data_IF_024958100320
#
_entry.id   IF_024958100320
#
_cell.length_a   1.000
_cell.length_b   1.000
_cell.length_c   1.000
_cell.angle_alpha   90.00
_cell.angle_beta   90.00
_cell.angle_gamma   90.00
#
_symmetry.space_group_name_H-M   'P 1'
#
loop_
_entity.id
_entity.type
_entity.pdbx_description
1 polymer ?
#
# COMPACT_ATOMS: atom_id res chain seq x y z
N UNK A 1 16.15 7.17 -5.73
CA UNK A 1 14.97 7.76 -6.95
C UNK A 1 14.94 6.46 -8.13
N UNK A 2 14.02 6.17 -8.48
CA UNK A 2 13.64 5.57 -9.68
C UNK A 2 14.31 5.57 -10.91
N UNK A 3 14.77 4.27 -11.42
CA UNK A 3 15.82 4.90 -12.28
C UNK A 3 14.60 5.24 -13.66
N UNK A 4 13.62 5.07 -13.54
CA UNK A 4 12.77 6.47 -14.95
C UNK A 4 13.38 7.84 -14.55
N UNK A 5 13.67 8.22 -13.43
CA UNK A 5 13.16 9.63 -12.79
C UNK A 5 14.75 10.09 -12.84
N UNK A 6 16.29 9.42 -13.29
CA UNK A 6 17.45 9.51 -13.27
C UNK A 6 17.93 10.80 -13.94
N UNK A 7 18.48 11.78 -13.12
CA UNK A 7 18.92 13.24 -14.01
C UNK A 7 17.64 14.37 -13.66
N UNK A 8 16.28 13.98 -12.98
CA UNK A 8 15.77 14.96 -13.01
C UNK A 8 15.52 15.44 -11.14
N UNK A 9 14.65 16.38 -10.93
CA UNK A 9 14.19 16.64 -9.60
C UNK A 9 12.70 15.78 -9.13
N UNK A 10 12.31 14.62 -9.93
CA UNK A 10 11.38 13.80 -9.63
C UNK A 10 11.96 12.77 -8.75
N UNK A 11 12.95 12.12 -8.98
CA UNK A 11 13.78 11.25 -8.08
C UNK A 11 13.94 11.71 -6.92
N UNK A 12 14.50 12.31 -6.42
CA UNK A 12 13.84 13.08 -4.62
C UNK A 12 12.68 13.20 -4.43
N UNK A 13 11.94 13.84 -4.77
CA UNK A 13 10.79 14.05 -4.49
C UNK A 13 9.71 12.63 -4.39
N UNK A 14 10.03 11.68 -5.20
CA UNK A 14 9.58 10.05 -5.23
C UNK A 14 10.25 9.70 -4.05
N UNK A 15 11.64 9.42 -3.71
CA UNK A 15 12.13 8.84 -2.51
C UNK A 15 11.73 9.67 -1.38
N UNK A 16 11.37 10.92 -1.24
CA UNK A 16 10.87 11.66 0.01
C UNK A 16 9.85 10.84 0.16
N UNK A 17 8.51 10.96 -0.97
CA UNK A 17 6.90 10.13 -0.50
C UNK A 17 7.23 8.95 -0.03
N UNK A 18 8.36 7.93 -0.70
CA UNK A 18 7.73 6.69 -0.63
C UNK A 18 8.38 6.55 0.98
N UNK A 19 9.69 7.35 1.90
CA UNK A 19 10.09 7.22 2.92
C UNK A 19 8.48 7.63 3.77
N UNK A 20 7.97 8.46 3.17
CA UNK A 20 6.98 9.13 4.41
C UNK A 20 6.18 7.94 3.88
N UNK A 21 5.29 7.53 3.07
CA UNK A 21 4.40 6.83 2.66
C UNK A 21 4.76 4.88 3.61
N UNK A 22 6.14 4.69 3.87
CA UNK A 22 6.47 3.63 4.35
C UNK A 22 6.73 3.57 5.59
N UNK A 23 6.58 4.69 6.44
CA UNK A 23 6.66 4.53 8.04
C UNK A 23 5.14 4.28 8.36
N UNK A 24 3.91 4.24 7.59
CA UNK A 24 2.67 3.92 8.00
C UNK A 24 2.88 2.79 7.95
N UNK A 25 3.80 1.70 7.69
CA UNK A 25 3.82 0.14 8.18
C UNK A 25 4.18 0.40 9.79
N UNK A 26 4.36 0.95 10.53
CA UNK A 26 4.90 0.68 11.65
C UNK A 26 3.25 1.44 12.22
N UNK A 27 2.45 1.39 11.37
CA UNK A 27 0.37 1.42 12.05
C UNK A 27 0.36 0.18 12.60
N UNK A 28 0.69 -0.99 12.11
CA UNK A 28 0.32 -2.33 12.07
C UNK A 28 1.36 -2.78 12.85
N UNK A 29 0.77 -4.08 13.73
CA UNK A 29 1.28 -5.02 13.98
C UNK A 29 1.97 -6.30 12.84
N UNK A 30 2.94 -6.87 13.42
CA UNK A 30 3.76 -7.69 12.72
C UNK A 30 2.92 -8.39 12.07
N UNK A 31 1.79 -9.08 12.51
CA UNK A 31 1.28 -10.04 12.09
C UNK A 31 0.20 -9.40 10.90
N UNK A 32 -0.89 -8.11 10.94
CA UNK A 32 -0.74 -7.28 9.99
C UNK A 32 -0.16 -6.73 9.02
N UNK A 33 1.20 -6.57 9.35
CA UNK A 33 2.31 -6.20 8.70
C UNK A 33 2.57 -7.20 7.47
N UNK A 34 2.95 -8.39 8.02
CA UNK A 34 3.38 -9.44 7.23
C UNK A 34 2.02 -10.15 6.01
N UNK A 35 0.71 -9.64 6.75
CA UNK A 35 -0.81 -10.68 5.82
C UNK A 35 -0.56 -9.53 4.76
N UNK A 36 -0.70 -7.93 5.17
CA UNK A 36 -0.55 -7.55 4.36
C UNK A 36 0.77 -7.48 2.92
N UNK A 37 1.95 -7.30 3.36
CA UNK A 37 2.70 -7.88 2.44
C UNK A 37 2.68 -9.33 1.58
N UNK A 38 2.36 -9.86 2.11
CA UNK A 38 2.37 -11.27 1.78
C UNK A 38 1.05 -11.55 0.52
N UNK A 39 -0.13 -10.74 0.69
CA UNK A 39 -1.40 -10.71 -0.07
C UNK A 39 -0.87 -9.89 -1.30
N UNK A 40 -0.32 -8.37 -1.25
CA UNK A 40 0.22 -7.41 -2.32
C UNK A 40 1.31 -8.38 -2.62
N UNK A 41 2.17 -9.14 -2.57
CA UNK A 41 3.38 -9.76 -3.05
C UNK A 41 2.66 -10.69 -3.94
N UNK A 42 1.53 -11.75 -3.66
CA UNK A 42 1.12 -12.64 -4.75
C UNK A 42 -0.18 -12.07 -5.29
N UNK A 43 -0.49 -10.79 -5.31
CA UNK A 43 -1.59 -9.95 -6.31
C UNK A 43 -0.56 -9.96 -7.30
N UNK A 44 -1.60 -10.42 -8.74
CA UNK A 44 -1.17 -10.15 -10.06
C UNK A 44 -1.22 -9.36 -10.52
N UNK A 45 -2.18 -8.15 -9.80
CA UNK A 45 -2.84 -6.85 -10.72
C UNK A 45 -4.40 -6.73 -11.11
N UNK A 46 -4.85 -8.00 -11.08
CA UNK A 46 -5.63 -8.06 -11.57
C UNK A 46 -7.16 -7.79 -10.01
N UNK A 47 -8.42 -7.02 -10.43
CA UNK A 47 -9.28 -6.41 -9.83
C UNK A 47 -9.95 -7.56 -8.09
N UNK A 48 -10.15 -7.33 -6.98
CA UNK A 48 -10.50 -8.56 -6.41
C UNK A 48 -11.98 -8.74 -6.35
N UNK A 49 -12.32 -9.65 -6.65
CA UNK A 49 -13.58 -10.16 -6.48
C UNK A 49 -14.66 -9.48 -5.63
N UNK A 50 -15.91 -9.06 -5.65
CA UNK A 50 -16.42 -8.51 -4.78
C UNK A 50 -16.90 -9.28 -3.71
N UNK A 51 -16.85 -10.35 -3.55
CA UNK A 51 -16.84 -11.16 -2.09
C UNK A 51 -15.75 -11.35 -2.13
N UNK A 52 -14.62 -10.90 -1.91
CA UNK A 52 -13.02 -10.80 -1.45
C UNK A 52 -13.02 -11.79 -0.15
N UNK A 53 -12.63 -12.81 -0.25
CA UNK A 53 -12.70 -13.90 1.05
C UNK A 53 -11.56 -13.81 2.12
N UNK A 54 -10.84 -13.39 1.20
CA UNK A 54 -9.04 -13.22 1.98
C UNK A 54 -9.42 -11.49 2.36
N UNK A 55 -10.14 -10.68 2.41
CA UNK A 55 -10.52 -9.30 2.98
C UNK A 55 -10.17 -9.31 4.22
N UNK A 56 -9.14 -9.13 5.35
CA UNK A 56 -9.38 -9.51 6.75
C UNK A 56 -10.81 -8.54 7.64
N UNK A 57 -11.56 -9.19 8.14
CA UNK A 57 -12.49 -8.85 9.31
C UNK A 57 -12.24 -7.72 9.28
N UNK A 58 -13.27 -6.30 9.87
CA UNK A 58 -13.07 -5.17 10.09
C UNK A 58 -13.09 -4.79 11.46
N UNK A 59 -14.03 -5.54 12.08
CA UNK A 59 -13.47 -6.09 13.90
C UNK A 59 -12.25 -6.13 14.41
N UNK A 60 -12.10 -7.73 13.20
CA UNK A 60 -11.05 -8.40 14.40
C UNK A 60 -9.30 -7.34 13.87
N UNK A 61 -8.81 -6.82 12.61
CA UNK A 61 -7.84 -6.61 11.69
C UNK A 61 -8.44 -5.44 10.71
N UNK A 62 -8.65 -4.32 11.63
CA UNK A 62 -9.41 -2.93 11.02
C UNK A 62 -7.69 -2.21 10.02
N UNK A 63 -6.75 -2.58 10.42
CA UNK A 63 -5.29 -2.05 9.85
C UNK A 63 -5.58 -2.64 8.73
N UNK A 64 -4.68 -3.93 8.48
CA UNK A 64 -4.95 -4.49 7.50
C UNK A 64 -5.66 -4.89 6.41
N UNK A 65 -6.86 -4.34 6.74
CA UNK A 65 -8.25 -4.32 6.12
C UNK A 65 -7.83 -2.85 4.97
N UNK A 66 -7.85 -1.86 6.32
CA UNK A 66 -7.74 -0.71 5.38
C UNK A 66 -6.15 -0.23 4.46
N UNK A 67 -5.24 -0.94 5.19
CA UNK A 67 -3.90 -1.14 4.16
C UNK A 67 -4.25 -2.06 2.71
N UNK A 68 -4.89 -3.13 2.70
CA UNK A 68 -5.67 -4.07 2.00
C UNK A 68 -5.85 -3.56 0.66
N UNK A 69 -7.50 -2.78 0.88
CA UNK A 69 -8.19 -1.79 0.53
C UNK A 69 -7.52 -0.51 -0.64
N UNK A 70 -6.77 0.00 0.38
CA UNK A 70 -5.78 1.09 -0.65
C UNK A 70 -5.05 0.56 -1.59
N UNK A 71 -4.13 -0.45 -0.73
CA UNK A 71 -3.42 -0.87 -1.90
C UNK A 71 -4.14 -1.38 -3.23
N UNK A 72 -5.12 -2.73 -3.09
CA UNK A 72 -6.12 -3.49 -4.33
C UNK A 72 -7.28 -3.01 -4.67
N UNK A 73 -8.29 -2.30 -3.86
CA UNK A 73 -9.24 -2.13 -4.20
C UNK A 73 -9.71 -0.41 -3.34
N UNK A 74 -9.12 0.66 -3.66
CA UNK A 74 -9.06 1.32 -2.70
C UNK A 74 -10.40 2.36 -2.78
N UNK A 75 -11.40 2.08 -3.70
CA UNK A 75 -12.62 2.85 -4.10
C UNK A 75 -13.98 1.88 -3.18
N UNK A 76 -13.22 0.82 -2.79
CA UNK A 76 -13.97 -0.29 -1.58
C UNK A 76 -13.97 0.53 -0.19
N UNK A 77 -13.10 1.09 0.51
CA UNK A 77 -12.85 2.06 1.44
C UNK A 77 -14.46 2.40 2.26
N UNK A 78 -14.89 1.91 2.97
CA UNK A 78 -15.89 2.75 3.85
C UNK A 78 -15.82 3.97 4.55
N UNK A 79 -16.61 4.73 5.34
CA UNK A 79 -16.37 5.60 6.43
C UNK A 79 -16.30 4.56 7.61
N UNK A 80 -17.17 3.54 7.38
CA UNK A 80 -16.96 2.10 8.65
C UNK A 80 -15.56 1.22 8.85
N UNK A 81 -14.84 1.48 7.50
CA UNK A 81 -14.15 0.81 7.63
C UNK A 81 -12.27 1.79 8.34
N UNK A 82 -12.96 3.09 8.22
CA UNK A 82 -12.51 3.97 8.53
C UNK A 82 -12.84 4.29 10.59
N UNK A 83 -13.31 4.20 10.73
CA UNK A 83 -14.50 4.21 11.95
C UNK A 83 -13.58 3.06 12.81
N UNK A 84 -13.84 2.27 12.38
CA UNK A 84 -12.78 0.75 13.17
C UNK A 84 -11.64 0.79 13.70
N UNK A 85 -10.94 1.36 12.16
CA UNK A 85 -9.20 1.51 12.74
C UNK A 85 -9.27 2.82 13.38
N UNK A 86 -9.82 4.18 13.13
CA UNK A 86 -9.50 4.83 13.85
C UNK A 86 -10.19 5.28 15.34
N UNK A 87 -9.71 4.64 16.16
CA UNK A 87 -9.68 4.27 17.42
C UNK A 87 -8.59 4.96 18.05
N UNK A 88 -8.53 5.77 19.83
CA UNK A 88 -7.37 5.62 20.21
C UNK A 88 -6.08 4.59 20.46
N UNK A 89 -5.32 4.89 20.20
CA UNK A 89 -4.11 6.51 19.57
C UNK A 89 -4.08 7.14 18.16
N UNK A 90 -4.75 6.41 17.30
CA UNK A 90 -4.96 6.54 16.10
C UNK A 90 -5.73 7.60 15.43
N UNK A 91 -5.12 8.55 15.09
CA UNK A 91 -5.41 9.91 14.25
C UNK A 91 -5.51 9.84 12.95
N UNK A 92 -6.12 10.69 12.18
CA UNK A 92 -6.34 11.51 10.80
C UNK A 92 -4.84 11.46 10.45
N UNK A 93 -3.77 11.94 11.14
CA UNK A 93 -2.70 11.88 10.44
C UNK A 93 -1.96 10.39 10.31
N UNK A 94 -2.25 9.17 11.39
CA UNK A 94 -1.67 7.97 11.05
C UNK A 94 -2.89 7.78 9.96
N UNK A 95 -4.13 8.06 9.66
CA UNK A 95 -5.07 7.47 9.05
C UNK A 95 -3.79 7.40 7.02
N UNK A 96 -3.77 8.93 6.90
CA UNK A 96 -2.89 9.42 6.31
C UNK A 96 -1.75 8.21 5.85
N UNK A 97 -0.75 7.91 6.42
CA UNK A 97 0.08 6.91 6.68
C UNK A 97 0.00 5.98 6.11
N UNK A 98 -1.24 5.28 6.98
CA UNK A 98 -1.83 3.43 6.94
C UNK A 98 -2.07 3.71 5.33
N UNK A 99 -3.05 4.72 4.70
CA UNK A 99 -3.60 4.50 3.31
C UNK A 99 -2.29 4.98 2.26
N UNK A 100 -1.65 5.45 2.30
CA UNK A 100 -0.35 5.76 2.02
C UNK A 100 0.70 4.53 1.80
N UNK A 101 0.83 3.89 2.99
CA UNK A 101 1.50 2.59 3.07
C UNK A 101 1.17 1.95 2.13
N UNK A 102 -0.04 1.40 2.55
CA UNK A 102 -1.33 0.49 1.27
C UNK A 102 -1.05 0.27 0.37
N UNK A 103 -0.74 2.24 -0.66
CA UNK A 103 -0.78 2.52 -2.03
C UNK A 103 0.50 2.38 -2.26
N UNK A 104 1.66 2.65 -1.40
CA UNK A 104 3.45 2.29 -1.83
C UNK A 104 3.26 1.13 -2.03
N UNK A 105 2.68 -0.32 -1.28
CA UNK A 105 2.74 -1.24 -1.61
C UNK A 105 2.40 -1.99 -2.76
N UNK A 106 1.50 -1.74 -3.00
CA UNK A 106 1.16 -2.16 -4.60
C UNK A 106 2.18 -1.45 -5.69
N UNK A 107 2.48 0.06 -5.20
CA UNK A 107 3.22 0.42 -6.06
C UNK A 107 4.47 -0.20 -6.58
N UNK A 108 5.30 -0.58 -5.33
CA UNK A 108 6.62 -1.60 -5.13
C UNK A 108 5.94 -2.91 -5.85
N UNK A 109 4.99 -3.21 -5.43
CA UNK A 109 4.66 -4.51 -6.13
C UNK A 109 4.93 -4.34 -7.77
N UNK A 110 4.31 -3.83 -8.11
CA UNK A 110 3.90 -3.13 -9.87
C UNK A 110 5.43 -2.51 -10.35
N UNK A 111 6.22 -2.30 -9.77
CA UNK A 111 8.13 -1.91 -9.88
C UNK A 111 8.63 -2.99 -10.13
N UNK A 112 8.40 -4.00 -9.35
CA UNK A 112 8.87 -5.06 -9.00
C UNK A 112 8.90 -6.23 -9.99
N UNK A 113 7.51 -6.19 -10.30
CA UNK A 113 7.03 -6.71 -11.67
C UNK A 113 7.41 -6.34 -13.45
N UNK A 114 7.64 -5.27 -12.90
CA UNK A 114 8.08 -4.46 -14.51
C UNK A 114 10.00 -5.31 -14.99
N UNK A 115 10.20 -5.94 -16.08
CA UNK A 115 11.33 -6.28 -16.66
C UNK A 115 12.15 -5.57 -16.47
N UNK A 116 13.61 -5.57 -15.90
CA UNK A 116 14.71 -4.49 -15.96
C UNK A 116 14.94 -4.19 -17.68
N UNK A 117 14.60 -4.95 -18.68
CA UNK A 117 14.78 -4.62 -19.71
C UNK A 117 14.18 -3.89 -20.34
N UNK A 118 12.75 -3.02 -19.65
CA UNK A 118 12.28 -2.47 -20.75
C UNK A 118 13.17 -0.51 -20.58
N UNK A 119 13.92 -0.44 -19.68
CA UNK A 119 14.59 0.43 -19.06
C UNK A 119 16.51 0.84 -20.08
N UNK A 120 16.37 0.21 -20.96
CA UNK A 120 17.69 0.22 -21.42
C UNK A 120 17.73 -0.12 -22.69
N UNK A 121 16.65 -0.20 -23.40
CA UNK A 121 16.24 -0.51 -24.90
C UNK A 121 15.77 0.15 -25.98
N UNK A 122 15.98 1.31 -25.60
CA UNK A 122 15.86 2.34 -26.34
C UNK A 122 17.58 2.96 -26.95
N UNK A 123 18.48 1.67 -27.10
CA UNK A 123 20.16 2.23 -28.26
C UNK A 123 19.48 2.70 -29.57
#
# INVERSE_FOLDING_TARGET
GPAWAAGTSVGPAYDALRTAATMGAGLLDDADLGLVQDTVAKWDGSHPAAGWEGLPDRAERPGARLALLAALAPYRITDEDVAAWRVPPFTDHCLVHLIAYGAFAAVDRIESALPAAELLGAS
#
